data_IF_243259948013
#
_entry.id   IF_243259948013
#
_cell.length_a   1.000
_cell.length_b   1.000
_cell.length_c   1.000
_cell.angle_alpha   90.00
_cell.angle_beta   90.00
_cell.angle_gamma   90.00
#
_symmetry.space_group_name_H-M   'P 1'
#
loop_
_entity.id
_entity.type
_entity.pdbx_description
1 polymer ?
#
# COMPACT_ATOMS: atom_id res chain seq x y z
N UNK A 1 -28.44 -2.95 1.05
CA UNK A 1 -27.58 -3.63 0.40
C UNK A 1 -26.23 -4.22 0.39
N UNK A 2 -25.73 -3.98 1.82
CA UNK A 2 -25.08 -4.68 2.43
C UNK A 2 -25.10 -5.93 3.22
N UNK A 3 -26.34 -5.96 3.39
CA UNK A 3 -26.81 -7.35 4.29
C UNK A 3 -26.62 -8.66 3.55
N UNK A 4 -26.98 -8.36 2.22
CA UNK A 4 -26.70 -9.49 1.28
C UNK A 4 -25.77 -10.37 0.87
N UNK A 5 -24.56 -9.83 1.06
CA UNK A 5 -23.03 -9.92 0.72
C UNK A 5 -22.43 -10.85 2.33
N UNK A 6 -21.34 -11.34 1.97
CA UNK A 6 -20.29 -11.73 3.32
C UNK A 6 -20.03 -11.18 4.05
N UNK A 7 -20.38 -11.63 5.88
CA UNK A 7 -19.60 -10.49 6.71
C UNK A 7 -18.26 -9.65 6.59
N UNK A 8 -17.61 -10.40 5.87
CA UNK A 8 -15.83 -10.10 5.77
C UNK A 8 -16.12 -9.18 4.77
N UNK A 9 -16.80 -8.95 3.59
CA UNK A 9 -16.84 -8.14 2.59
C UNK A 9 -16.07 -6.24 2.53
N UNK A 10 -16.83 -6.13 3.78
CA UNK A 10 -16.63 -4.55 4.61
C UNK A 10 -15.76 -4.18 5.13
N UNK A 11 -14.93 -5.58 6.24
CA UNK A 11 -13.56 -5.13 6.74
C UNK A 11 -12.87 -5.50 5.51
N UNK A 12 -12.81 -6.09 4.41
CA UNK A 12 -12.08 -6.23 3.84
C UNK A 12 -11.77 -5.02 2.58
N UNK A 13 -13.33 -4.40 2.76
CA UNK A 13 -13.12 -2.67 1.64
C UNK A 13 -12.57 -1.99 2.25
N UNK A 14 -12.89 -1.62 4.06
CA UNK A 14 -12.57 -0.64 4.78
C UNK A 14 -10.86 -1.20 4.83
N UNK A 15 -10.19 -2.58 5.24
CA UNK A 15 -8.71 -2.24 5.22
C UNK A 15 -8.10 -1.64 4.12
N UNK A 16 -8.62 -2.16 2.84
CA UNK A 16 -8.23 -1.61 1.23
C UNK A 16 -7.74 -0.08 0.97
N UNK A 17 -9.35 0.36 1.62
CA UNK A 17 -9.36 1.92 1.39
C UNK A 17 -8.38 2.44 2.15
N UNK A 18 -8.79 2.13 3.44
CA UNK A 18 -7.10 2.89 4.42
C UNK A 18 -5.89 2.25 3.93
N UNK A 19 -5.82 1.31 3.73
CA UNK A 19 -4.20 1.28 3.11
C UNK A 19 -4.27 2.11 2.32
N UNK A 20 -4.97 2.02 0.90
CA UNK A 20 -4.94 2.71 -0.35
C UNK A 20 -5.17 4.53 -0.10
N UNK A 21 -5.57 4.79 0.92
CA UNK A 21 -5.47 6.55 1.59
C UNK A 21 -3.65 6.66 1.64
N UNK A 22 -3.48 5.74 2.42
CA UNK A 22 -2.27 6.21 3.14
C UNK A 22 -0.92 5.94 1.96
N UNK A 23 -0.79 5.29 1.39
CA UNK A 23 -0.04 4.82 -0.06
C UNK A 23 -0.52 5.69 -1.07
N UNK A 24 -1.37 6.67 -1.35
CA UNK A 24 -1.73 7.83 -2.37
C UNK A 24 -1.38 8.78 -1.45
N UNK A 25 -1.65 9.25 0.03
CA UNK A 25 -1.05 10.40 0.34
C UNK A 25 0.37 10.39 0.43
N UNK A 26 1.24 9.22 0.91
CA UNK A 26 2.93 9.15 0.32
C UNK A 26 2.88 9.44 -0.66
N UNK A 27 2.64 8.54 -1.94
CA UNK A 27 3.20 8.42 -3.33
C UNK A 27 3.10 10.20 -3.84
N UNK A 28 1.32 10.79 -3.22
CA UNK A 28 1.62 12.29 -3.81
C UNK A 28 2.99 13.24 -3.43
N UNK A 29 3.52 13.12 -1.96
CA UNK A 29 5.04 13.45 -1.19
C UNK A 29 5.95 12.66 -1.61
N UNK A 30 6.24 11.95 -1.98
CA UNK A 30 7.30 11.36 -1.86
C UNK A 30 8.10 11.32 -2.81
N UNK A 31 8.17 12.20 -3.92
CA UNK A 31 9.13 13.19 -4.62
C UNK A 31 9.75 14.05 -3.74
N UNK A 32 8.73 14.98 -3.25
CA UNK A 32 9.40 16.30 -2.79
C UNK A 32 10.35 15.82 -1.50
N UNK A 33 9.27 15.06 -0.66
CA UNK A 33 9.84 14.46 0.94
C UNK A 33 11.31 14.43 0.20
N UNK A 34 11.69 13.03 -0.69
CA UNK A 34 13.09 12.69 -0.87
C UNK A 34 13.82 13.92 -1.45
N UNK A 35 13.11 14.78 -2.69
CA UNK A 35 14.26 15.75 -2.82
C UNK A 35 14.35 17.40 -1.48
N UNK A 36 13.74 17.15 -1.07
CA UNK A 36 13.62 18.73 0.34
C UNK A 36 14.77 17.57 1.45
N UNK A 37 14.35 16.64 1.07
CA UNK A 37 15.02 16.12 2.82
C UNK A 37 16.80 15.71 2.37
N UNK A 38 16.87 15.39 1.17
CA UNK A 38 18.28 15.12 0.64
C UNK A 38 19.03 15.49 -0.51
N UNK A 39 18.41 16.94 -1.04
CA UNK A 39 18.82 17.68 -1.86
C UNK A 39 18.79 17.26 -3.15
N UNK A 40 18.13 16.17 -3.33
CA UNK A 40 18.33 15.26 -4.72
C UNK A 40 17.99 16.10 -5.71
N UNK A 41 18.24 16.20 -6.61
CA UNK A 41 18.03 16.57 -7.93
C UNK A 41 16.54 16.25 -8.31
N UNK A 42 15.72 16.40 -9.17
CA UNK A 42 14.50 15.88 -9.77
C UNK A 42 14.82 14.63 -10.13
N UNK A 43 15.55 14.51 -11.21
CA UNK A 43 15.97 13.37 -12.28
C UNK A 43 16.27 12.20 -11.19
N UNK A 44 17.04 12.36 -10.37
CA UNK A 44 17.88 11.32 -9.18
C UNK A 44 16.52 10.87 -8.32
N UNK A 45 15.15 11.94 -8.17
CA UNK A 45 14.48 11.37 -7.10
C UNK A 45 13.12 10.64 -8.02
N UNK A 46 13.40 11.02 -9.77
CA UNK A 46 12.52 10.29 -10.31
C UNK A 46 12.98 9.22 -10.45
N UNK A 47 14.32 8.81 -10.30
CA UNK A 47 14.74 7.73 -10.42
C UNK A 47 14.59 6.75 -9.47
N UNK A 48 14.71 6.88 -8.10
CA UNK A 48 14.17 6.34 -6.74
C UNK A 48 12.72 6.30 -6.58
N UNK A 49 11.90 7.38 -6.83
CA UNK A 49 10.62 7.19 -7.14
C UNK A 49 9.66 5.55 -8.20
N UNK A 50 10.56 5.64 -9.36
CA UNK A 50 10.20 4.81 -10.63
C UNK A 50 10.54 3.32 -10.33
N UNK A 51 11.91 3.63 -9.34
CA UNK A 51 12.49 2.05 -9.26
C UNK A 51 11.36 1.53 -8.27
N UNK A 52 11.15 2.14 -7.20
CA UNK A 52 9.56 2.02 -6.07
C UNK A 52 8.96 1.53 -6.52
N UNK A 53 7.76 2.32 -7.31
CA UNK A 53 7.15 2.22 -8.06
C UNK A 53 7.09 1.10 -9.23
N UNK A 54 8.22 0.51 -9.43
CA UNK A 54 8.28 -0.74 -10.37
C UNK A 54 8.07 -1.50 -9.84
N UNK A 55 9.15 -1.78 -8.40
CA UNK A 55 9.27 -2.68 -7.66
C UNK A 55 8.27 -3.29 -6.75
N UNK A 56 6.92 -2.53 -6.52
CA UNK A 56 5.47 -2.74 -6.16
C UNK A 56 4.75 -3.84 -7.03
N UNK A 57 5.37 -3.62 -8.25
CA UNK A 57 4.54 -4.52 -8.98
C UNK A 57 5.23 -5.86 -9.37
N UNK A 58 6.33 -5.32 -9.21
CA UNK A 58 7.58 -7.59 -9.40
C UNK A 58 7.26 -7.67 -7.52
N UNK A 59 7.06 -7.58 -6.62
CA UNK A 59 7.08 -8.40 -5.43
C UNK A 59 5.78 -8.47 -5.54
N UNK A 60 4.44 -7.93 -6.32
CA UNK A 60 3.10 -8.15 -6.01
C UNK A 60 2.91 -9.73 -6.60
N UNK A 61 4.12 -10.24 -7.40
CA UNK A 61 3.61 -11.44 -8.26
C UNK A 61 4.57 -12.38 -6.97
N UNK A 62 5.90 -11.97 -6.30
CA UNK A 62 5.86 -12.70 -5.17
C UNK A 62 5.23 -13.14 -3.69
N UNK A 63 4.44 -12.00 -3.53
CA UNK A 63 3.62 -12.11 -2.67
C UNK A 63 2.24 -12.93 -3.32
N UNK A 64 1.63 -13.12 -4.18
CA UNK A 64 1.09 -13.96 -4.70
C UNK A 64 1.45 -15.20 -4.42
N UNK A 65 2.50 -15.58 -5.08
CA UNK A 65 2.96 -16.71 -5.17
C UNK A 65 3.23 -17.38 -3.36
N UNK A 66 3.60 -16.36 -2.94
CA UNK A 66 3.62 -17.18 -1.14
C UNK A 66 2.54 -17.65 -0.91
N UNK A 67 1.11 -16.30 -1.07
CA UNK A 67 -0.22 -17.11 -0.30
C UNK A 67 -0.87 -18.18 -0.67
N UNK A 68 -0.01 -18.40 -2.55
CA UNK A 68 -0.66 -19.65 -3.01
C UNK A 68 0.27 -21.02 -2.73
N UNK A 69 1.50 -20.86 -2.05
CA UNK A 69 1.84 -21.96 -1.88
C UNK A 69 1.68 -22.27 -0.11
N UNK A 70 1.06 -20.95 0.40
CA UNK A 70 1.10 -21.25 1.88
C UNK A 70 -0.44 -21.54 2.32
N UNK A 71 -1.07 -21.42 1.47
CA UNK A 71 -2.49 -21.34 1.62
C UNK A 71 -3.08 -20.49 2.61
N UNK A 72 -2.80 -19.51 3.17
CA UNK A 72 -2.60 -18.60 4.15
C UNK A 72 -2.98 -17.07 4.05
N UNK A 73 -3.76 -16.63 3.21
CA UNK A 73 -4.09 -15.39 2.82
C UNK A 73 -4.28 -14.07 3.69
N UNK A 74 -5.00 -14.86 4.41
CA UNK A 74 -5.13 -13.98 6.10
C UNK A 74 -3.67 -13.45 6.99
N UNK A 75 -2.93 -14.56 6.64
CA UNK A 75 -1.58 -14.45 7.31
C UNK A 75 -0.79 -13.61 6.15
N UNK A 76 -0.84 -13.60 5.27
CA UNK A 76 -0.08 -13.11 4.32
C UNK A 76 -0.32 -11.47 3.92
N UNK A 77 -1.81 -11.42 4.40
CA UNK A 77 -2.07 -9.85 4.28
C UNK A 77 -1.82 -9.42 5.60
N UNK A 78 -2.15 -9.85 6.53
CA UNK A 78 -1.67 -9.08 7.89
C UNK A 78 -0.28 -9.11 7.60
N UNK A 79 0.86 -9.61 7.74
CA UNK A 79 2.57 -9.15 7.41
C UNK A 79 2.56 -8.64 6.47
N UNK A 80 1.75 -8.15 5.28
CA UNK A 80 1.90 -7.72 3.98
C UNK A 80 1.89 -5.88 5.21
N UNK A 81 0.36 -5.99 5.59
CA UNK A 81 0.28 -4.82 6.80
C UNK A 81 1.22 -4.07 7.85
N UNK A 82 1.55 -5.08 8.35
CA UNK A 82 2.90 -5.01 9.53
C UNK A 82 4.30 -4.51 8.38
N UNK A 83 4.27 -5.16 7.34
CA UNK A 83 5.83 -4.58 6.78
C UNK A 83 5.52 -3.06 6.40
N UNK A 84 4.09 -3.27 5.81
CA UNK A 84 4.06 -1.65 5.62
C UNK A 84 3.83 -0.82 6.62
N UNK A 85 3.98 -0.50 7.89
CA UNK A 85 4.01 0.06 8.83
C UNK A 85 5.49 0.34 9.35
N UNK A 86 6.13 -0.89 9.01
CA UNK A 86 7.35 -1.08 9.57
C UNK A 86 8.43 -0.09 8.41
N UNK A 87 7.99 -0.12 7.34
CA UNK A 87 8.69 0.59 6.01
C UNK A 87 8.29 2.28 6.42
N UNK A 88 6.75 2.28 6.68
CA UNK A 88 6.46 3.92 6.79
C UNK A 88 7.10 4.04 8.26
N UNK A 89 7.43 3.84 9.47
CA UNK A 89 8.37 3.85 10.01
C UNK A 89 9.69 4.18 9.95
N UNK A 90 10.21 3.17 9.55
CA UNK A 90 11.82 3.38 8.65
C UNK A 90 11.92 5.40 8.30
N UNK A 91 10.84 5.52 6.92
CA UNK A 91 10.69 6.60 6.44
C UNK A 91 10.81 7.59 7.44
N UNK A 92 10.04 7.79 8.37
CA UNK A 92 9.62 8.38 9.32
C UNK A 92 10.63 9.10 10.48
N UNK A 93 11.55 8.41 10.13
CA UNK A 93 12.82 8.67 11.07
C UNK A 93 13.55 9.90 11.21
N UNK A 94 13.14 10.52 12.28
CA UNK A 94 13.45 12.34 12.26
C UNK A 94 15.21 12.20 11.83
N UNK A 95 16.04 13.41 10.85
CA UNK A 95 16.76 13.15 10.60
C UNK A 95 17.13 14.78 10.86
N UNK A 96 18.25 14.78 11.09
CA UNK A 96 18.80 16.74 11.70
C UNK A 96 19.47 17.15 10.09
N UNK A 97 19.13 18.47 10.41
CA UNK A 97 19.43 19.25 8.74
C UNK A 97 20.41 20.24 9.36
N UNK A 98 21.58 19.96 8.40
CA UNK A 98 21.95 19.25 7.51
C UNK A 98 22.03 17.89 7.60
N UNK A 99 21.81 16.75 6.95
CA UNK A 99 21.92 15.50 6.82
C UNK A 99 23.15 14.82 7.17
N UNK A 100 23.46 14.58 8.68
CA UNK A 100 25.26 13.96 8.73
C UNK A 100 25.57 12.68 7.90
N UNK A 101 24.66 11.87 7.61
CA UNK A 101 25.37 11.24 6.70
C UNK A 101 24.45 11.09 5.24
N UNK A 102 24.34 11.31 4.51
CA UNK A 102 23.67 11.48 3.69
C UNK A 102 23.38 9.90 2.87
N UNK A 103 24.75 9.04 2.45
CA UNK A 103 24.58 7.62 1.85
C UNK A 103 23.97 7.00 2.96
N UNK A 104 23.89 6.79 4.21
CA UNK A 104 23.11 6.22 5.16
C UNK A 104 21.38 6.66 5.33
N UNK A 105 21.43 7.69 5.03
CA UNK A 105 20.11 8.00 5.38
C UNK A 105 19.10 7.65 4.16
N UNK A 106 19.66 7.77 3.48
CA UNK A 106 19.09 7.92 1.69
C UNK A 106 19.01 6.01 1.76
N UNK A 107 19.97 5.57 2.06
CA UNK A 107 20.10 3.92 1.98
C UNK A 107 18.38 3.42 2.86
N UNK A 108 19.13 3.87 4.21
CA UNK A 108 17.58 3.28 5.07
C UNK A 108 16.13 4.12 4.37
N UNK A 109 16.26 4.99 3.93
CA UNK A 109 14.57 5.63 3.21
C UNK A 109 14.66 4.82 1.44
N UNK A 110 15.93 3.90 1.12
CA UNK A 110 15.24 3.38 0.15
C UNK A 110 15.12 1.82 0.77
N UNK A 111 15.54 1.26 1.13
CA UNK A 111 15.21 0.52 2.47
C UNK A 111 13.68 0.66 2.61
N UNK A 112 13.33 1.53 3.63
CA UNK A 112 12.10 1.63 4.01
C UNK A 112 11.24 1.39 3.01
N UNK A 113 11.09 1.98 1.82
CA UNK A 113 10.29 1.45 0.29
C UNK A 113 10.73 0.13 0.22
N UNK A 114 11.27 -0.54 0.03
CA UNK A 114 11.38 -1.75 -0.42
C UNK A 114 10.13 -2.33 0.64
N UNK A 115 10.56 -2.21 1.30
CA UNK A 115 9.65 -2.85 2.95
C UNK A 115 8.44 -2.33 2.37
N UNK A 116 7.80 -1.52 2.19
CA UNK A 116 6.33 -0.71 1.55
C UNK A 116 6.41 -1.77 0.77
N UNK A 117 7.08 -1.51 -0.28
CA UNK A 117 6.79 -2.25 -1.65
C UNK A 117 6.23 -3.49 -1.48
N UNK A 118 6.96 -4.37 -0.47
CA UNK A 118 7.28 -6.05 -0.41
C UNK A 118 5.87 -5.88 0.18
N UNK A 119 5.61 -5.37 1.60
CA UNK A 119 4.55 -5.23 2.39
C UNK A 119 3.10 -4.97 1.19
N UNK A 120 3.17 -4.37 -0.15
CA UNK A 120 2.29 -4.17 -0.47
C UNK A 120 1.74 -5.49 -1.58
N UNK A 121 3.20 -5.99 -2.08
CA UNK A 121 2.93 -6.91 -2.80
C UNK A 121 1.90 -8.05 -2.00
N UNK A 122 2.42 -8.45 -0.46
CA UNK A 122 1.65 -9.39 0.13
C UNK A 122 0.55 -8.99 0.26
N UNK A 123 -0.06 -7.57 0.61
CA UNK A 123 -1.83 -7.45 0.79
C UNK A 123 -2.60 -7.39 -0.68
N UNK A 124 -2.19 -6.71 -1.54
CA UNK A 124 -2.98 -5.96 -2.62
C UNK A 124 -3.70 -7.23 -3.25
N UNK A 125 -2.79 -7.53 -3.61
CA UNK A 125 -3.14 -9.48 -4.48
C UNK A 125 -3.98 -10.18 -4.07
N UNK A 126 -3.08 -10.33 -2.63
CA UNK A 126 -4.03 -11.92 -1.78
C UNK A 126 -5.06 -10.95 -1.32
N UNK A 127 -5.57 -9.82 -0.84
CA UNK A 127 -6.71 -9.39 -0.21
C UNK A 127 -8.21 -9.61 -1.25
N UNK A 128 -7.32 -9.27 -3.06
CA UNK A 128 -8.53 -9.32 -3.70
C UNK A 128 -8.70 -11.19 -4.13
N UNK A 129 -8.12 -11.60 -3.73
CA UNK A 129 -8.52 -13.16 -4.02
C UNK A 129 -9.35 -13.50 -2.79
N UNK A 130 -8.52 -13.22 -1.09
CA UNK A 130 -9.47 -13.42 -0.19
C UNK A 130 -11.11 -13.20 -0.36
N UNK A 131 -10.97 -12.07 -1.09
CA UNK A 131 -12.75 -11.22 -0.92
C UNK A 131 -13.10 -12.44 -2.42
N UNK A 132 -12.73 -12.78 -3.32
CA UNK A 132 -13.17 -13.85 -4.16
C UNK A 132 -13.49 -14.95 -3.65
N UNK A 133 -12.35 -15.75 -2.40
CA UNK A 133 -13.54 -16.73 -2.13
C UNK A 133 -14.34 -16.57 -1.18
N UNK A 134 -14.63 -15.64 -0.69
CA UNK A 134 -16.19 -15.14 0.19
C UNK A 134 -17.02 -15.84 -0.84
N UNK A 135 -17.15 -15.68 -2.22
CA UNK A 135 -18.01 -15.72 -2.94
C UNK A 135 -18.25 -16.96 -3.99
N UNK A 136 -17.18 -17.60 -3.46
CA UNK A 136 -17.22 -19.18 -3.74
C UNK A 136 -18.22 -20.63 -2.87
N UNK A 137 -18.66 -19.72 -1.99
CA UNK A 137 -20.22 -20.01 -1.19
C UNK A 137 -21.15 -19.90 -2.29
N UNK A 138 -22.04 -20.61 -2.60
CA UNK A 138 -23.21 -21.02 -2.99
C UNK A 138 -24.66 -20.03 -2.98
N UNK A 139 -24.62 -20.06 -1.83
CA UNK A 139 -25.43 -18.31 -1.15
C UNK A 139 -24.89 -17.68 -1.47
N UNK A 140 -24.02 -16.59 -2.08
CA UNK A 140 -22.77 -15.44 -2.25
C UNK A 140 -22.75 -15.42 -3.33
N UNK A 141 -22.56 -16.25 -4.49
CA UNK A 141 -21.76 -16.49 -5.85
C UNK A 141 -22.09 -15.65 -7.07
N UNK A 142 -24.33 -15.20 -6.52
CA UNK A 142 -24.75 -14.20 -7.94
C UNK A 142 -24.14 -13.31 -7.28
N UNK A 143 -23.85 -12.87 -6.42
CA UNK A 143 -23.60 -11.58 -5.83
C UNK A 143 -22.29 -11.50 -5.66
N UNK A 144 -21.34 -11.88 -6.77
CA UNK A 144 -19.36 -12.00 -6.38
C UNK A 144 -19.31 -10.77 -7.21
N UNK A 145 -19.99 -10.01 -8.60
CA UNK A 145 -19.60 -9.03 -9.59
C UNK A 145 -19.77 -7.52 -8.74
N UNK A 146 -21.08 -8.09 -7.88
CA UNK A 146 -21.46 -6.53 -6.78
C UNK A 146 -20.76 -6.17 -5.95
N UNK A 147 -20.16 -7.44 -5.03
CA UNK A 147 -19.30 -7.52 -3.93
C UNK A 147 -18.05 -6.92 -4.56
N UNK A 148 -17.34 -6.94 -5.48
CA UNK A 148 -16.09 -6.67 -6.18
C UNK A 148 -16.36 -4.93 -6.64
N UNK A 149 -17.74 -4.57 -7.30
CA UNK A 149 -18.12 -3.33 -7.19
C UNK A 149 -17.92 -2.41 -6.11
N UNK A 150 -18.55 -3.12 -4.79
CA UNK A 150 -18.82 -2.43 -3.60
C UNK A 150 -16.84 -2.29 -3.20
N UNK A 151 -16.45 -3.33 -3.39
CA UNK A 151 -14.97 -3.08 -2.93
C UNK A 151 -13.67 -1.99 -3.53
N UNK A 152 -14.06 -2.28 -4.67
CA UNK A 152 -13.29 -0.89 -5.55
C UNK A 152 -13.89 0.40 -5.18
N UNK A 153 -15.40 0.61 -5.29
CA UNK A 153 -15.93 1.70 -4.66
C UNK A 153 -15.31 2.42 -3.52
N UNK A 154 -14.86 1.45 -2.19
CA UNK A 154 -14.08 2.13 -1.16
C UNK A 154 -12.55 2.18 -1.52
N UNK A 155 -11.95 1.60 -2.34
CA UNK A 155 -10.73 1.96 -2.85
C UNK A 155 -10.76 3.64 -3.60
N UNK A 156 -11.66 4.16 -4.25
CA UNK A 156 -11.82 4.93 -5.20
C UNK A 156 -12.34 6.40 -4.24
N UNK A 157 -13.42 5.57 -2.96
CA UNK A 157 -12.69 6.77 -1.74
C UNK A 157 -11.87 7.05 -0.73
N UNK A 158 -11.06 6.05 -0.56
CA UNK A 158 -9.86 6.45 -0.42
C UNK A 158 -8.92 6.94 -0.97
N UNK A 159 -8.65 6.96 -2.41
CA UNK A 159 -8.13 7.73 -3.38
C UNK A 159 -8.43 9.19 -3.89
N UNK A 160 -9.52 9.11 -3.99
CA UNK A 160 -10.24 10.70 -4.05
C UNK A 160 -10.34 11.54 -3.22
N UNK A 161 -9.86 11.19 -1.67
CA UNK A 161 -9.85 11.97 -0.61
C UNK A 161 -7.84 11.96 -0.02
N UNK A 162 -7.34 10.90 -0.69
CA UNK A 162 -5.77 11.47 -0.05
C UNK A 162 -4.89 12.24 -0.75
N UNK A 163 -5.63 13.41 -2.23
CA UNK A 163 -4.48 14.14 -2.40
C UNK A 163 -5.10 15.37 -1.70
N UNK A 164 -6.20 15.66 -0.99
CA UNK A 164 -6.34 16.69 -0.73
C UNK A 164 -5.93 16.48 0.94
N UNK A 165 -5.98 15.55 1.61
CA UNK A 165 -4.92 15.33 2.63
C UNK A 165 -3.79 15.52 2.62
N UNK A 166 -2.95 14.78 1.63
CA UNK A 166 -1.43 15.10 1.20
C UNK A 166 -1.05 16.71 0.93
N UNK A 167 -1.96 17.51 0.61
CA UNK A 167 -1.93 19.09 0.83
C UNK A 167 -1.84 19.78 1.94
N UNK A 168 -2.84 19.32 2.68
CA UNK A 168 -2.78 20.01 4.14
C UNK A 168 -1.82 19.26 4.95
N UNK A 169 -1.13 18.39 4.46
CA UNK A 169 0.00 17.39 5.55
C UNK A 169 1.41 18.12 5.04
N UNK A 170 1.47 18.85 3.52
CA UNK A 170 2.12 19.25 3.38
C UNK A 170 2.46 20.60 3.76
N UNK A 171 1.17 21.35 3.92
CA UNK A 171 1.33 23.04 4.11
C UNK A 171 1.77 22.95 5.82
N UNK A 172 1.90 22.00 6.25
CA UNK A 172 1.88 21.76 7.78
C UNK A 172 3.08 22.38 8.72
#
# INVERSE_FOLDING_TARGET
MFKKHPKGLIAAALANMGERFGFYIMMAILTLFISAKFGLSETTTGYIYSAFYASIYILALVGGVIADKTKNFKGTILAGLIMMAVGYLIIAIPTPTPVPSLGLYLALTCFGLLVIAFGNGLFKGNLQALVGQMYDNPKYSSLRDSGFQIFYMFINIGGFFAPWIAIGVRNW
#
